data_IF_555640809549
#
_entry.id   IF_555640809549
#
_cell.length_a   1.000
_cell.length_b   1.000
_cell.length_c   1.000
_cell.angle_alpha   90.00
_cell.angle_beta   90.00
_cell.angle_gamma   90.00
#
_symmetry.space_group_name_H-M   'P 1'
#
loop_
_entity.id
_entity.type
_entity.pdbx_description
1 polymer ?
#
# COMPACT_ATOMS: atom_id res chain seq x y z
N UNK A 1 -11.39 -1.83 2.57
CA UNK A 1 -11.60 -3.15 1.83
C UNK A 1 -11.33 -2.45 0.13
N UNK A 2 -10.13 -2.78 -0.18
CA UNK A 2 -10.31 -3.07 -1.99
C UNK A 2 -11.20 -3.51 -2.77
N UNK A 3 -11.83 -2.48 -3.63
CA UNK A 3 -12.83 -3.22 -4.40
C UNK A 3 -13.12 -2.89 -5.95
N UNK A 4 -12.33 -3.98 -6.65
CA UNK A 4 -12.85 -3.57 -7.98
C UNK A 4 -14.49 -4.53 -8.69
N UNK A 5 -14.62 -3.54 -9.16
CA UNK A 5 -15.91 -3.97 -10.08
C UNK A 5 -15.25 -3.79 -11.71
N UNK A 6 -16.04 -4.88 -12.79
CA UNK A 6 -15.92 -5.17 -13.63
C UNK A 6 -16.15 -3.88 -14.25
N UNK A 7 -15.62 -3.41 -15.54
CA UNK A 7 -15.67 -2.16 -16.29
C UNK A 7 -16.63 -2.90 -17.86
N UNK A 8 -17.96 -2.50 -18.45
CA UNK A 8 -18.20 -3.42 -19.63
C UNK A 8 -17.27 -2.80 -20.85
N UNK A 9 -16.94 -3.93 -21.34
CA UNK A 9 -15.87 -4.10 -22.63
C UNK A 9 -14.35 -4.00 -21.63
N UNK A 10 -14.16 -4.62 -20.45
CA UNK A 10 -12.92 -4.91 -19.73
C UNK A 10 -13.01 -6.29 -20.09
N UNK A 11 -11.33 -6.93 -20.32
CA UNK A 11 -10.64 -8.31 -20.71
C UNK A 11 -10.29 -8.62 -18.73
N UNK A 12 -10.13 -9.94 -18.84
CA UNK A 12 -10.28 -10.23 -17.27
C UNK A 12 -8.77 -10.16 -16.87
N UNK A 13 -7.67 -9.74 -17.67
CA UNK A 13 -6.66 -9.21 -17.80
C UNK A 13 -6.18 -7.93 -17.30
N UNK A 14 -7.02 -7.24 -18.12
CA UNK A 14 -7.07 -5.56 -17.76
C UNK A 14 -7.63 -5.59 -16.11
N UNK A 15 -8.73 -5.99 -16.22
CA UNK A 15 -9.05 -6.12 -14.38
C UNK A 15 -7.93 -6.73 -13.27
N UNK A 16 -7.23 -7.47 -13.85
CA UNK A 16 -5.95 -8.01 -12.65
C UNK A 16 -5.22 -6.78 -12.85
N UNK A 17 -4.45 -6.37 -13.77
CA UNK A 17 -4.25 -5.15 -14.03
C UNK A 17 -4.18 -4.37 -12.56
N UNK A 18 -5.42 -3.55 -13.06
CA UNK A 18 -6.19 -2.64 -11.69
C UNK A 18 -5.86 -3.24 -10.77
N UNK A 19 -6.26 -4.07 -10.39
CA UNK A 19 -6.17 -4.97 -8.83
C UNK A 19 -4.96 -4.82 -8.49
N UNK A 20 -4.16 -5.26 -9.42
CA UNK A 20 -2.26 -5.26 -8.53
C UNK A 20 -1.96 -3.62 -8.52
N UNK A 21 -2.15 -2.87 -9.70
CA UNK A 21 -1.98 -1.29 -9.58
C UNK A 21 -2.97 -0.97 -7.94
N UNK A 22 -4.04 -1.34 -7.87
CA UNK A 22 -4.69 -0.92 -6.93
C UNK A 22 -4.01 -0.83 -5.18
N UNK A 23 -3.42 -2.73 -5.28
CA UNK A 23 -2.77 -2.78 -4.25
C UNK A 23 -1.94 -2.28 -3.83
N UNK A 24 -0.82 -2.10 -4.95
CA UNK A 24 1.05 -1.00 -4.93
C UNK A 24 0.19 -0.04 -4.47
N UNK A 25 -0.76 0.68 -4.68
CA UNK A 25 -1.12 2.10 -4.43
C UNK A 25 -1.43 2.84 -2.96
N UNK A 26 -2.13 1.23 -2.28
CA UNK A 26 -2.98 1.49 -1.04
C UNK A 26 -1.28 1.20 -0.15
N UNK A 27 -0.35 0.40 -0.99
CA UNK A 27 0.93 -0.16 0.01
C UNK A 27 0.16 -1.24 0.74
N UNK A 28 -0.64 -2.52 0.52
CA UNK A 28 -1.24 -3.47 1.13
C UNK A 28 -0.28 -4.49 1.37
N UNK A 29 0.82 -4.72 0.84
CA UNK A 29 2.11 -5.71 0.62
C UNK A 29 2.92 -5.21 2.11
N UNK A 30 3.31 -3.88 1.72
CA UNK A 30 4.03 -3.46 2.56
C UNK A 30 3.27 -3.32 4.27
N UNK A 31 2.25 -3.11 4.49
CA UNK A 31 1.32 -3.04 5.35
C UNK A 31 1.51 -4.18 6.18
N UNK A 32 1.10 -5.42 5.38
CA UNK A 32 0.89 -6.93 5.96
C UNK A 32 2.60 -6.71 6.09
N UNK A 33 3.36 -6.65 5.68
CA UNK A 33 5.04 -7.05 5.79
C UNK A 33 5.40 -6.33 7.49
N UNK A 34 4.47 -5.09 7.80
CA UNK A 34 5.03 -4.48 8.43
C UNK A 34 4.30 -4.66 9.98
N UNK A 35 3.01 -5.63 9.49
CA UNK A 35 2.34 -6.01 10.96
C UNK A 35 2.85 -7.48 11.24
N UNK A 36 3.31 -8.12 10.17
CA UNK A 36 3.95 -9.71 10.62
C UNK A 36 4.50 -9.90 11.32
N UNK A 37 5.58 -9.44 12.79
CA UNK A 37 6.14 -9.13 13.30
C UNK A 37 6.03 -8.27 14.05
N UNK A 38 5.83 -8.48 15.55
CA UNK A 38 5.96 -7.25 16.78
C UNK A 38 7.07 -6.44 16.41
N UNK A 39 6.63 -5.14 16.16
CA UNK A 39 7.49 -4.21 16.11
C UNK A 39 7.29 -3.01 17.67
N UNK A 40 8.46 -2.94 18.16
CA UNK A 40 8.15 -1.90 19.50
C UNK A 40 7.60 -0.78 19.44
N UNK A 41 6.85 -0.09 19.93
CA UNK A 41 6.64 1.13 20.30
C UNK A 41 7.60 2.37 19.45
N UNK A 42 9.23 2.43 20.30
CA UNK A 42 9.87 3.26 19.73
C UNK A 42 10.34 3.25 18.55
N UNK A 43 10.83 2.01 18.09
CA UNK A 43 10.75 1.98 16.25
C UNK A 43 9.38 2.31 15.50
N UNK A 44 8.35 1.80 15.64
CA UNK A 44 7.15 2.52 15.40
C UNK A 44 6.84 3.67 14.87
N UNK A 45 6.98 4.80 16.16
CA UNK A 45 7.41 5.94 16.25
C UNK A 45 8.63 6.85 15.15
N UNK A 46 9.74 6.26 15.72
CA UNK A 46 10.86 5.86 14.78
C UNK A 46 11.13 6.03 12.72
N UNK A 47 9.91 4.97 12.48
CA UNK A 47 9.90 4.65 11.19
C UNK A 47 8.54 5.80 10.98
N UNK A 48 7.43 5.82 11.55
CA UNK A 48 6.51 7.28 11.38
C UNK A 48 7.17 9.04 10.85
N UNK A 49 8.59 8.90 11.80
CA UNK A 49 9.13 10.29 11.31
C UNK A 49 9.81 10.42 10.44
N UNK A 50 10.48 8.78 10.24
CA UNK A 50 11.17 9.07 8.39
C UNK A 50 10.30 9.18 8.19
N UNK A 51 9.20 8.78 8.10
CA UNK A 51 7.97 8.78 6.78
C UNK A 51 7.95 9.96 6.57
N UNK A 52 7.53 10.37 7.25
CA UNK A 52 7.20 12.08 7.68
C UNK A 52 8.05 12.60 6.73
N UNK A 53 9.47 12.70 7.10
CA UNK A 53 10.45 13.65 6.72
C UNK A 53 10.32 13.11 5.60
N UNK A 54 10.48 12.03 5.04
CA UNK A 54 10.83 11.93 3.26
C UNK A 54 9.51 11.57 2.59
N UNK A 55 8.81 12.29 3.17
CA UNK A 55 7.54 12.87 2.24
C UNK A 55 7.31 14.32 2.23
N UNK A 56 8.22 15.04 3.24
CA UNK A 56 8.53 16.58 3.10
C UNK A 56 9.77 16.62 1.93
N UNK A 57 10.17 16.24 1.84
CA UNK A 57 11.62 16.07 1.08
C UNK A 57 11.63 15.57 -0.25
N UNK A 58 10.27 15.27 -0.58
CA UNK A 58 9.53 14.87 -1.78
C UNK A 58 8.96 16.42 -2.78
N UNK A 59 8.58 16.97 -1.46
CA UNK A 59 8.19 18.19 -2.46
C UNK A 59 9.14 18.66 -3.44
#
# INVERSE_FOLDING_TARGET
MLKVKSRAGESVQQMIRRFKKLCEKEGLIRDMKRTAYYEKPSEKNRRRMRKAQRNVNRI
#
